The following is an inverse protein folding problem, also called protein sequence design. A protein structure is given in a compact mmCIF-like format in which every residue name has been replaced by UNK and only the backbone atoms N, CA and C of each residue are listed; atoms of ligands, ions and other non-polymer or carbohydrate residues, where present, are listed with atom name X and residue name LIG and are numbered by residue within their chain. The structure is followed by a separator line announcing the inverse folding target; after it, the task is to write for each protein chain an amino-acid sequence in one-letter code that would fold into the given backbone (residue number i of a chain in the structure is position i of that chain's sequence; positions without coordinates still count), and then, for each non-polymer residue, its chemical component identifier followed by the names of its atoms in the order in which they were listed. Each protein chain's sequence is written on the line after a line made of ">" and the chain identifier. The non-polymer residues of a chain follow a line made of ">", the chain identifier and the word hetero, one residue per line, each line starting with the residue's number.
data_IF_648194062772
#
_entry.id   IF_648194062772
#
_cell.length_a   1.000
_cell.length_b   1.000
_cell.length_c   1.000
_cell.angle_alpha   90.00
_cell.angle_beta   90.00
_cell.angle_gamma   90.00
#
_symmetry.space_group_name_H-M   'P 1'
#
loop_
_entity.id
_entity.type
_entity.pdbx_description
1 polymer ?
#
# COMPACT_ATOMS: atom_id res chain seq x y z
N UNK A 1 -40.19 8.07 -11.96
CA UNK A 1 -38.74 8.60 -11.86
C UNK A 1 -38.04 7.58 -10.78
N UNK A 2 -39.43 6.67 -9.72
CA UNK A 2 -38.37 6.10 -8.49
C UNK A 2 -38.01 4.34 -9.45
N UNK A 3 -38.66 4.22 -10.29
CA UNK A 3 -38.11 2.39 -11.01
C UNK A 3 -36.94 2.22 -11.70
N UNK A 4 -36.35 3.21 -11.99
CA UNK A 4 -35.02 3.06 -12.53
C UNK A 4 -33.35 2.98 -11.53
N UNK A 5 -33.64 3.12 -10.41
CA UNK A 5 -32.96 3.63 -9.35
C UNK A 5 -32.56 2.32 -8.38
N UNK A 6 -33.82 1.24 -8.65
CA UNK A 6 -33.85 -0.04 -7.72
C UNK A 6 -32.97 -1.08 -8.72
N UNK A 7 -32.66 -1.19 -10.24
CA UNK A 7 -32.06 -1.78 -11.41
C UNK A 7 -30.54 -1.46 -11.26
N UNK A 8 -30.17 -0.70 -10.53
CA UNK A 8 -28.59 -0.27 -10.66
C UNK A 8 -28.07 -0.74 -9.37
N UNK A 9 -28.99 -0.62 -8.42
CA UNK A 9 -28.49 -1.22 -7.01
C UNK A 9 -28.50 -3.05 -6.80
N UNK A 10 -29.37 -3.54 -8.03
CA UNK A 10 -29.42 -5.15 -8.14
C UNK A 10 -28.20 -5.14 -8.92
N UNK A 11 -27.71 -4.60 -9.69
CA UNK A 11 -26.53 -4.73 -10.93
C UNK A 11 -25.14 -4.87 -9.14
N UNK A 12 -24.95 -4.00 -9.03
CA UNK A 12 -23.89 -4.20 -7.52
C UNK A 12 -23.94 -4.83 -6.65
N UNK A 13 -25.42 -5.35 -6.54
CA UNK A 13 -24.96 -6.78 -5.93
C UNK A 13 -25.17 -7.93 -6.03
N UNK A 14 -25.07 -8.08 -7.21
CA UNK A 14 -24.69 -9.35 -8.18
C UNK A 14 -23.31 -9.66 -8.33
N UNK A 15 -22.27 -8.07 -8.05
CA UNK A 15 -21.11 -8.03 -8.33
C UNK A 15 -20.31 -8.62 -7.12
N UNK A 16 -20.42 -7.64 -6.11
CA UNK A 16 -20.80 -8.57 -4.53
C UNK A 16 -20.86 -9.88 -4.50
N UNK A 17 -21.57 -10.47 -4.54
CA UNK A 17 -21.68 -11.42 -4.80
C UNK A 17 -20.66 -12.70 -5.41
N UNK A 18 -20.00 -12.02 -6.48
CA UNK A 18 -19.02 -12.75 -7.31
C UNK A 18 -17.57 -12.83 -6.68
N UNK A 19 -17.56 -12.06 -5.59
CA UNK A 19 -16.08 -11.63 -4.88
C UNK A 19 -15.76 -12.83 -4.15
N UNK A 20 -16.89 -13.17 -2.97
CA UNK A 20 -17.25 -13.97 -2.35
C UNK A 20 -17.12 -15.64 -2.17
N UNK A 21 -17.23 -15.99 -3.55
CA UNK A 21 -17.12 -17.16 -3.64
C UNK A 21 -16.24 -17.96 -4.24
N UNK A 22 -14.99 -17.61 -4.60
CA UNK A 22 -13.76 -18.28 -4.42
C UNK A 22 -12.71 -19.06 -3.38
N UNK A 23 -13.65 -18.39 -2.33
CA UNK A 23 -12.96 -18.79 -0.78
C UNK A 23 -13.55 -20.12 -0.19
N UNK A 24 -14.19 -21.29 -0.83
CA UNK A 24 -15.15 -22.43 -0.35
C UNK A 24 -15.15 -23.73 -1.27
N UNK A 25 -14.16 -23.74 -1.60
CA UNK A 25 -14.19 -25.54 -2.63
C UNK A 25 -12.35 -25.60 -1.75
N UNK A 26 -12.28 -25.86 -0.80
CA UNK A 26 -11.02 -27.00 -0.47
C UNK A 26 -11.78 -27.85 0.88
N UNK A 27 -12.19 -29.23 0.40
CA UNK A 27 -12.36 -30.50 1.39
C UNK A 27 -12.89 -31.35 0.49
N UNK A 28 -12.06 -32.43 0.35
CA UNK A 28 -12.20 -33.67 0.19
C UNK A 28 -12.21 -34.07 -1.18
N UNK A 29 -10.33 -34.51 -1.76
CA UNK A 29 -10.18 -35.80 -2.09
C UNK A 29 -9.07 -36.47 -1.54
N UNK A 30 -8.99 -37.12 -0.66
CA UNK A 30 -8.08 -38.42 -0.90
C UNK A 30 -7.86 -39.21 -1.53
N UNK A 31 -6.44 -39.06 -2.59
CA UNK A 31 -5.76 -40.19 -2.90
C UNK A 31 -4.76 -40.58 -2.60
N UNK A 32 -4.46 -41.62 -2.01
CA UNK A 32 -3.17 -42.34 -1.22
C UNK A 32 -2.43 -42.74 -2.92
N UNK A 33 -1.33 -42.93 -3.07
CA UNK A 33 0.03 -43.31 -4.07
C UNK A 33 1.05 -42.51 -3.86
N UNK A 34 1.89 -43.57 -3.41
CA UNK A 34 3.25 -43.51 -3.06
C UNK A 34 4.48 -42.35 -3.95
N UNK A 35 5.19 -41.83 -2.99
CA UNK A 35 6.44 -41.34 -2.42
C UNK A 35 6.63 -41.77 -4.18
N UNK A 36 7.82 -40.93 -4.57
CA UNK A 36 9.33 -41.16 -4.99
C UNK A 36 9.74 -39.54 -5.53
N UNK A 37 10.77 -38.94 -4.80
CA UNK A 37 11.78 -38.23 -5.45
C UNK A 37 12.31 -36.68 -5.79
N UNK A 38 12.32 -36.42 -4.72
CA UNK A 38 12.66 -35.19 -4.45
C UNK A 38 14.21 -34.27 -4.91
N UNK A 39 13.92 -34.07 -6.28
CA UNK A 39 15.00 -33.04 -6.97
C UNK A 39 14.92 -32.77 -8.33
N UNK A 40 14.59 -31.54 -8.17
CA UNK A 40 14.53 -29.64 -9.06
C UNK A 40 13.03 -29.20 -8.82
N UNK A 41 13.70 -28.41 -8.22
CA UNK A 41 12.76 -27.02 -7.99
C UNK A 41 13.80 -25.91 -8.61
N UNK A 42 13.28 -25.75 -9.84
CA UNK A 42 13.99 -25.03 -10.50
C UNK A 42 13.13 -23.53 -10.11
N UNK A 43 13.74 -22.78 -8.76
CA UNK A 43 13.41 -21.35 -8.70
C UNK A 43 13.92 -20.63 -9.62
N UNK A 44 12.84 -20.16 -11.08
CA UNK A 44 13.50 -19.19 -11.56
C UNK A 44 13.17 -17.71 -11.21
N UNK A 45 14.39 -17.15 -10.30
CA UNK A 45 13.90 -15.80 -9.85
C UNK A 45 13.74 -14.69 -11.08
N UNK A 46 12.31 -15.03 -11.17
CA UNK A 46 11.83 -13.68 -12.04
C UNK A 46 11.96 -12.54 -11.18
N UNK A 47 12.32 -11.59 -11.48
CA UNK A 47 11.48 -10.20 -11.17
C UNK A 47 10.82 -10.01 -11.50
N UNK A 48 9.55 -10.32 -10.71
CA UNK A 48 8.36 -10.04 -10.86
C UNK A 48 8.01 -8.52 -11.08
N UNK A 49 7.54 -8.02 -12.02
CA UNK A 49 7.41 -6.59 -12.06
C UNK A 49 5.69 -5.89 -11.57
N UNK A 50 6.12 -4.67 -11.62
CA UNK A 50 4.46 -4.17 -10.62
C UNK A 50 4.38 -3.50 -12.99
N UNK A 51 3.08 -3.86 -12.93
CA UNK A 51 2.13 -3.23 -14.49
C UNK A 51 1.55 -2.13 -13.64
N UNK A 52 2.55 -1.13 -14.37
CA UNK A 52 1.60 0.44 -13.69
C UNK A 52 0.66 0.69 -15.16
N UNK A 53 -0.08 0.89 -15.10
CA UNK A 53 -1.11 1.73 -16.19
C UNK A 53 -1.45 3.04 -15.97
N UNK A 54 -1.21 3.99 -16.96
CA UNK A 54 -1.51 5.24 -17.32
C UNK A 54 -2.38 5.64 -18.15
N UNK A 55 -3.69 6.00 -18.05
CA UNK A 55 -4.37 7.08 -19.10
C UNK A 55 -4.34 7.80 -19.69
N UNK A 56 -2.64 8.19 -19.26
CA UNK A 56 -1.58 8.62 -20.71
C UNK A 56 -1.68 7.80 -21.68
N UNK A 57 -1.37 6.66 -21.46
CA UNK A 57 -0.65 5.56 -22.35
C UNK A 57 -2.12 4.54 -22.65
N UNK A 58 -2.97 4.52 -23.36
CA UNK A 58 -4.65 4.14 -23.88
C UNK A 58 -4.37 2.77 -24.53
N UNK A 59 -2.99 2.95 -25.21
CA UNK A 59 -2.92 1.64 -26.16
C UNK A 59 -2.32 0.70 -24.89
N UNK A 60 -1.57 1.03 -24.25
CA UNK A 60 -1.36 -0.45 -22.97
C UNK A 60 -1.93 -0.48 -22.10
N UNK A 61 -2.86 0.49 -21.71
CA UNK A 61 -3.99 0.10 -20.69
C UNK A 61 -4.70 -0.64 -21.75
N UNK A 62 -5.29 -0.42 -22.88
CA UNK A 62 -5.91 -1.37 -23.67
C UNK A 62 -5.73 -2.62 -24.01
N UNK A 63 -4.53 -2.46 -24.01
CA UNK A 63 -3.97 -4.02 -24.21
C UNK A 63 -4.21 -4.89 -22.73
N UNK A 64 -3.96 -4.51 -21.54
CA UNK A 64 -4.43 -5.20 -20.62
C UNK A 64 -5.37 -5.51 -19.85
N UNK A 65 -6.18 -4.49 -20.77
CA UNK A 65 -7.48 -4.44 -20.21
C UNK A 65 -8.53 -5.21 -20.96
N UNK A 66 -8.05 -5.97 -22.34
CA UNK A 66 -8.43 -6.64 -23.27
C UNK A 66 -7.99 -7.83 -22.60
N UNK A 67 -6.65 -8.27 -21.66
CA UNK A 67 -6.21 -9.72 -21.64
C UNK A 67 -6.99 -10.08 -20.21
N UNK A 68 -7.96 -9.29 -19.32
CA UNK A 68 -8.35 -9.33 -18.29
C UNK A 68 -9.50 -9.25 -18.69
N UNK A 69 -10.69 -8.93 -19.92
CA UNK A 69 -12.00 -9.39 -20.09
C UNK A 69 -12.27 -10.74 -20.40
N UNK A 70 -11.51 -11.68 -19.97
CA UNK A 70 -11.96 -13.03 -20.83
C UNK A 70 -11.45 -13.91 -18.99
N UNK A 71 -12.29 -14.64 -19.04
CA UNK A 71 -12.54 -16.06 -18.07
C UNK A 71 -11.32 -16.70 -18.39
N UNK A 72 -11.37 -17.50 -19.60
CA UNK A 72 -9.69 -18.17 -19.95
C UNK A 72 -8.51 -17.85 -19.62
N UNK A 73 -8.28 -16.45 -19.98
CA UNK A 73 -7.51 -15.87 -19.81
C UNK A 73 -7.04 -15.55 -18.19
N UNK A 74 -7.84 -15.22 -17.61
CA UNK A 74 -8.30 -14.85 -16.04
C UNK A 74 -7.71 -16.51 -15.34
N UNK A 75 -8.38 -17.50 -16.07
CA UNK A 75 -7.98 -19.17 -15.45
C UNK A 75 -6.88 -19.48 -16.33
N UNK A 76 -6.01 -18.73 -17.31
CA UNK A 76 -4.85 -19.61 -17.82
C UNK A 76 -3.82 -18.41 -16.23
N UNK A 77 -4.07 -17.26 -16.47
CA UNK A 77 -2.90 -16.94 -15.44
C UNK A 77 -2.63 -17.31 -13.96
N UNK A 78 -3.89 -17.50 -13.50
CA UNK A 78 -3.98 -18.29 -12.57
C UNK A 78 -3.40 -19.95 -12.14
N UNK A 79 -3.02 -20.85 -13.39
CA UNK A 79 -2.38 -21.63 -13.67
C UNK A 79 -1.10 -21.05 -13.43
N UNK A 80 -0.86 -20.09 -14.51
CA UNK A 80 0.92 -19.98 -14.53
C UNK A 80 1.49 -19.19 -13.56
N UNK A 81 0.35 -18.53 -12.17
CA UNK A 81 0.79 -18.50 -10.88
C UNK A 81 1.16 -19.82 -10.12
N UNK A 82 0.62 -20.45 -10.39
CA UNK A 82 1.36 -21.68 -9.61
C UNK A 82 2.22 -22.82 -10.09
N UNK A 83 2.56 -22.61 -11.44
CA UNK A 83 3.62 -23.64 -12.46
C UNK A 83 3.19 -22.74 -13.84
N UNK A 84 4.63 -22.60 -14.49
CA UNK A 84 5.04 -22.78 -15.74
C UNK A 84 4.42 -23.80 -16.23
N UNK A 85 4.15 -23.46 -17.19
CA UNK A 85 2.89 -24.39 -18.74
C UNK A 85 3.17 -24.18 -20.33
N UNK A 86 3.28 -25.13 -21.01
CA UNK A 86 3.54 -25.03 -22.36
C UNK A 86 2.24 -24.70 -23.13
N UNK A 87 1.79 -24.39 -24.05
CA UNK A 87 0.70 -24.01 -24.51
C UNK A 87 -0.23 -25.68 -24.79
N UNK A 88 0.42 -26.61 -25.05
CA UNK A 88 -0.38 -28.09 -24.75
C UNK A 88 -0.64 -28.69 -23.44
N UNK A 89 0.14 -28.00 -22.41
CA UNK A 89 -0.31 -28.09 -20.76
C UNK A 89 -1.31 -27.03 -21.08
N UNK A 90 -1.52 -26.01 -21.47
CA UNK A 90 -2.56 -25.18 -20.87
C UNK A 90 -4.18 -25.30 -21.91
N UNK A 91 -3.46 -26.15 -23.07
CA UNK A 91 -4.55 -26.26 -24.33
C UNK A 91 -5.79 -27.78 -23.26
N UNK A 92 -4.76 -28.86 -22.84
CA UNK A 92 -5.20 -30.05 -21.93
C UNK A 92 -5.43 -29.28 -20.79
N UNK A 93 -5.27 -28.47 -19.87
CA UNK A 93 -5.85 -28.09 -18.48
C UNK A 93 -7.40 -27.20 -18.84
N UNK A 94 -7.31 -26.93 -19.80
CA UNK A 94 -8.79 -25.83 -20.02
C UNK A 94 -9.56 -26.90 -21.16
N UNK A 95 -9.59 -28.12 -21.63
CA UNK A 95 -10.19 -28.48 -22.94
C UNK A 95 -10.48 -28.00 -23.88
N UNK A 96 -9.26 -26.93 -24.39
CA UNK A 96 -9.28 -25.99 -25.62
C UNK A 96 -8.63 -26.80 -26.44
N UNK A 97 -9.11 -26.30 -27.69
CA UNK A 97 -8.13 -26.68 -28.95
C UNK A 97 -6.21 -25.74 -28.73
N UNK A 98 -5.72 -26.50 -29.42
CA UNK A 98 -4.20 -25.94 -29.78
C UNK A 98 -3.96 -24.51 -29.82
N UNK A 99 -4.81 -23.93 -31.06
CA UNK A 99 -4.77 -22.97 -31.31
C UNK A 99 -6.05 -21.64 -30.33
N UNK A 100 -6.44 -22.62 -29.99
CA UNK A 100 -7.53 -21.48 -29.46
C UNK A 100 -6.80 -20.94 -28.21
N UNK A 101 -5.87 -21.92 -27.38
CA UNK A 101 -4.77 -21.78 -26.16
C UNK A 101 -3.55 -21.06 -26.80
N UNK A 102 -3.35 -20.83 -28.02
CA UNK A 102 -2.41 -20.08 -28.34
C UNK A 102 -2.86 -18.70 -28.49
N UNK A 103 -4.00 -18.98 -28.95
CA UNK A 103 -4.39 -17.37 -29.19
C UNK A 103 -4.37 -16.41 -27.56
N UNK A 104 -5.31 -17.18 -26.75
CA UNK A 104 -5.06 -17.03 -25.48
C UNK A 104 -3.48 -16.15 -25.05
N UNK A 105 -2.75 -17.24 -25.02
CA UNK A 105 -1.34 -16.93 -24.74
C UNK A 105 -1.19 -15.55 -25.17
N UNK A 106 -1.19 -15.45 -27.02
CA UNK A 106 -0.34 -14.14 -27.75
C UNK A 106 -1.00 -13.07 -27.06
N UNK A 107 -2.25 -13.14 -26.63
CA UNK A 107 -3.11 -11.61 -26.05
C UNK A 107 -2.31 -11.44 -24.85
N UNK A 108 -2.03 -12.63 -23.69
CA UNK A 108 -1.70 -12.30 -22.61
C UNK A 108 0.28 -11.56 -22.83
N UNK A 109 0.62 -12.37 -23.80
CA UNK A 109 1.77 -12.05 -23.96
C UNK A 109 2.30 -10.34 -24.36
N UNK A 110 1.02 -10.58 -25.82
CA UNK A 110 1.05 -8.90 -26.00
C UNK A 110 0.82 -7.55 -24.89
N UNK A 111 0.02 -8.04 -23.98
CA UNK A 111 -0.30 -7.50 -22.84
C UNK A 111 0.99 -7.23 -21.94
N UNK A 112 1.74 -8.02 -22.01
CA UNK A 112 3.17 -8.10 -21.23
C UNK A 112 2.96 -8.48 -19.50
N UNK A 113 2.08 -9.29 -19.56
CA UNK A 113 1.41 -10.26 -18.30
C UNK A 113 1.92 -11.50 -18.38
N UNK A 114 2.30 -12.02 -19.43
CA UNK A 114 3.67 -13.98 -19.28
C UNK A 114 4.54 -13.17 -20.37
N UNK A 115 5.39 -13.91 -20.40
CA UNK A 115 6.84 -14.62 -21.28
C UNK A 115 6.48 -15.79 -21.56
N UNK A 116 6.60 -15.58 -22.67
CA UNK A 116 7.15 -17.37 -23.41
C UNK A 116 8.24 -17.13 -23.39
N UNK A 117 8.77 -18.59 -23.40
CA UNK A 117 10.61 -18.78 -23.70
C UNK A 117 10.47 -20.11 -24.24
N UNK A 118 11.53 -20.37 -25.43
CA UNK A 118 11.73 -21.82 -25.71
C UNK A 118 12.66 -22.20 -25.46
N UNK A 119 12.20 -23.59 -24.75
CA UNK A 119 12.78 -24.50 -23.82
C UNK A 119 13.30 -26.05 -24.95
N UNK A 120 14.09 -26.70 -24.94
CA UNK A 120 14.43 -27.85 -25.21
C UNK A 120 12.64 -28.70 -24.66
N UNK A 121 11.89 -29.59 -25.64
CA UNK A 121 11.48 -30.62 -25.46
C UNK A 121 12.20 -31.82 -26.11
N UNK A 122 10.72 -32.99 -26.02
CA UNK A 122 11.30 -34.36 -26.13
C UNK A 122 11.30 -34.45 -27.15
N UNK A 123 10.61 -33.63 -28.44
CA UNK A 123 10.39 -33.94 -29.90
C UNK A 123 10.43 -32.27 -29.96
N UNK A 124 11.77 -31.52 -30.18
CA UNK A 124 11.87 -30.14 -30.68
C UNK A 124 11.89 -29.15 -29.92
N UNK A 125 11.78 -27.78 -29.90
CA UNK A 125 11.39 -26.64 -28.81
C UNK A 125 9.91 -26.36 -28.31
N UNK A 126 9.84 -26.60 -27.08
CA UNK A 126 8.40 -25.80 -26.45
C UNK A 126 8.39 -24.85 -26.13
N UNK A 127 6.99 -23.98 -26.28
CA UNK A 127 7.09 -23.04 -25.74
C UNK A 127 6.51 -23.02 -24.22
N UNK A 128 7.06 -22.68 -23.34
CA UNK A 128 7.12 -22.07 -21.86
C UNK A 128 6.67 -20.98 -21.76
N UNK A 129 5.43 -20.67 -20.72
CA UNK A 129 4.60 -19.69 -20.44
C UNK A 129 5.19 -19.71 -19.01
N UNK A 130 5.43 -18.11 -18.49
CA UNK A 130 5.61 -18.20 -17.33
C UNK A 130 4.98 -16.56 -16.75
N UNK A 131 4.58 -16.27 -15.59
CA UNK A 131 4.03 -14.96 -15.08
C UNK A 131 5.28 -14.12 -15.10
N UNK A 132 4.80 -12.70 -15.43
CA UNK A 132 5.80 -11.70 -15.71
C UNK A 132 5.43 -10.80 -14.18
N UNK A 133 4.54 -10.23 -13.61
CA UNK A 133 3.72 -9.67 -12.59
C UNK A 133 3.17 -10.18 -11.57
N UNK A 134 3.35 -9.73 -10.27
CA UNK A 134 2.60 -9.82 -8.79
C UNK A 134 1.51 -8.78 -8.94
N UNK A 135 1.67 -7.48 -9.06
CA UNK A 135 0.35 -6.48 -9.30
C UNK A 135 0.17 -5.57 -10.26
N UNK A 136 -1.23 -5.18 -10.65
CA UNK A 136 -1.25 -4.23 -11.54
C UNK A 136 -1.90 -3.10 -11.40
N UNK A 137 -1.25 -2.12 -11.41
CA UNK A 137 -1.57 -0.82 -10.77
C UNK A 137 -2.17 0.09 -11.59
N UNK A 138 -3.29 0.82 -11.98
CA UNK A 138 -4.06 1.84 -12.62
C UNK A 138 -4.06 3.01 -12.08
N UNK A 139 -3.48 3.88 -12.85
CA UNK A 139 -3.61 5.28 -12.47
C UNK A 139 -4.37 6.03 -12.94
N UNK A 140 -5.63 6.29 -12.73
CA UNK A 140 -7.08 7.37 -12.95
C UNK A 140 -6.19 8.54 -13.12
N UNK A 141 -5.57 8.96 -12.45
CA UNK A 141 -5.61 10.45 -12.16
C UNK A 141 -4.20 10.74 -12.49
N UNK A 142 -4.05 11.58 -13.37
CA UNK A 142 -3.18 12.75 -14.64
C UNK A 142 -2.50 13.09 -13.61
N UNK A 143 -1.42 12.75 -12.79
CA UNK A 143 -0.28 13.53 -12.17
C UNK A 143 0.90 13.81 -13.79
N UNK A 144 0.79 14.88 -14.35
CA UNK A 144 2.30 15.03 -15.13
C UNK A 144 2.98 14.86 -14.18
N UNK A 145 4.14 13.59 -14.06
CA UNK A 145 4.99 13.62 -13.64
C UNK A 145 6.07 13.85 -14.73
N UNK A 146 6.85 15.27 -14.56
CA UNK A 146 8.36 15.33 -14.71
C UNK A 146 8.96 14.39 -14.41
N UNK A 147 9.36 13.64 -15.52
CA UNK A 147 10.40 12.76 -14.82
C UNK A 147 11.58 12.96 -14.43
N UNK A 148 11.87 14.61 -14.63
CA UNK A 148 13.53 14.73 -14.85
C UNK A 148 14.08 15.64 -13.70
N UNK A 149 14.00 15.39 -12.50
CA UNK A 149 14.87 15.63 -11.22
C UNK A 149 13.75 15.17 -9.89
N UNK A 150 13.04 14.39 -9.68
CA UNK A 150 12.52 14.35 -9.06
C UNK A 150 13.19 13.03 -7.76
N UNK A 151 13.47 13.46 -6.45
CA UNK A 151 13.92 12.73 -5.43
C UNK A 151 12.77 11.89 -4.63
N UNK A 152 13.28 10.97 -4.55
CA UNK A 152 11.79 10.54 -3.90
C UNK A 152 12.59 9.85 -2.45
N UNK A 153 11.94 10.23 -1.57
CA UNK A 153 12.42 9.88 0.15
C UNK A 153 11.24 8.92 0.66
N UNK A 154 11.37 7.95 1.36
CA UNK A 154 10.81 7.27 2.11
C UNK A 154 11.26 6.92 3.86
N UNK A 155 10.51 6.87 4.24
CA UNK A 155 10.99 6.35 5.87
C UNK A 155 9.41 5.70 6.46
N UNK A 156 10.10 4.45 6.98
CA UNK A 156 9.05 3.59 7.57
C UNK A 156 9.42 3.61 9.32
N UNK A 157 8.31 3.81 9.93
CA UNK A 157 8.23 4.43 11.22
C UNK A 157 7.08 3.26 11.68
N UNK A 158 7.79 2.13 12.87
CA UNK A 158 7.61 1.35 13.51
C UNK A 158 6.20 1.78 14.05
N UNK A 159 4.68 1.13 14.64
CA UNK A 159 3.75 1.71 15.14
C UNK A 159 3.73 1.59 16.61
N UNK A 160 5.29 1.18 17.02
CA UNK A 160 5.01 1.60 18.64
C UNK A 160 6.40 2.71 19.16
N UNK A 161 6.96 3.13 17.80
CA UNK A 161 7.82 4.40 17.88
C UNK A 161 6.80 5.51 18.57
N UNK A 162 5.56 5.44 18.77
CA UNK A 162 5.00 6.94 18.69
C UNK A 162 6.12 8.05 19.99
N UNK A 163 5.55 9.22 19.87
CA UNK A 163 6.68 9.99 20.13
C UNK A 163 5.60 10.50 21.65
N UNK A 164 4.33 10.89 21.49
CA UNK A 164 3.41 10.95 22.51
C UNK A 164 2.04 9.98 21.98
N UNK A 165 1.01 10.37 23.14
CA UNK A 165 -0.04 9.65 23.00
C UNK A 165 -0.77 9.75 23.90
N UNK A 166 -2.45 9.74 23.99
CA UNK A 166 -3.13 9.78 25.17
C UNK A 166 -4.57 8.57 24.25
N UNK A 167 -4.61 8.14 25.55
CA UNK A 167 -5.60 6.40 25.37
C UNK A 167 -6.53 6.36 26.34
N UNK A 168 -7.81 5.71 26.20
CA UNK A 168 -8.51 5.37 26.72
C UNK A 168 -9.47 4.42 26.55
N UNK A 169 -10.25 3.94 27.39
CA UNK A 169 -11.24 2.53 27.10
C UNK A 169 -10.60 1.67 26.91
N UNK A 170 -10.46 0.64 25.96
CA UNK A 170 -10.02 -0.77 25.28
C UNK A 170 -8.86 0.08 24.80
N UNK A 171 -8.01 -0.60 25.40
CA UNK A 171 -6.57 -0.70 24.80
C UNK A 171 -5.39 -1.45 24.77
N UNK A 172 -4.39 -1.84 24.17
CA UNK A 172 -3.75 -2.54 24.40
C UNK A 172 -2.09 -2.83 23.37
N UNK A 173 -1.33 -3.22 23.31
CA UNK A 173 -0.43 -3.20 21.89
C UNK A 173 -0.09 -4.72 22.35
N UNK A 174 0.32 -5.67 21.06
CA UNK A 174 0.65 -6.82 20.86
C UNK A 174 2.17 -6.69 20.05
N UNK A 175 2.97 -7.89 19.97
CA UNK A 175 4.32 -7.56 19.17
C UNK A 175 3.61 -8.87 18.64
N UNK A 176 4.82 -9.59 17.53
CA UNK A 176 4.68 -10.75 17.11
C UNK A 176 4.41 -12.09 17.59
N UNK A 177 5.15 -12.10 19.17
CA UNK A 177 5.50 -12.93 20.27
C UNK A 177 4.14 -13.35 21.07
N UNK A 178 3.18 -11.53 20.94
CA UNK A 178 2.32 -11.82 22.13
C UNK A 178 2.35 -10.43 22.71
N UNK A 179 1.84 -10.02 23.56
CA UNK A 179 1.40 -8.91 24.26
C UNK A 179 2.62 -8.26 24.97
N UNK A 180 2.12 -6.65 24.87
CA UNK A 180 3.23 -5.77 25.72
C UNK A 180 2.90 -5.30 26.72
N UNK A 181 3.10 -5.57 27.66
CA UNK A 181 2.44 -4.99 29.08
C UNK A 181 1.06 -6.07 29.27
N UNK A 182 -0.53 -4.84 29.92
CA UNK A 182 -1.40 -5.67 30.46
C UNK A 182 -2.43 -5.43 29.60
N UNK A 183 -3.40 -5.75 28.62
CA UNK A 183 -4.86 -4.86 28.46
C UNK A 183 -5.42 -4.40 29.35
N UNK A 184 -6.12 -3.43 28.40
CA UNK A 184 -6.98 -2.67 28.98
C UNK A 184 -5.98 -1.51 29.53
N UNK A 185 -4.87 -1.31 29.77
CA UNK A 185 -4.08 -0.72 30.97
C UNK A 185 -3.23 0.20 29.99
N UNK A 186 -3.71 1.64 30.03
CA UNK A 186 -3.08 2.83 29.26
C UNK A 186 -1.37 3.05 29.51
N UNK A 187 -1.32 2.40 30.38
CA UNK A 187 0.60 2.34 31.25
C UNK A 187 1.51 1.29 30.58
N UNK A 188 0.46 0.23 29.30
CA UNK A 188 1.15 -0.51 28.42
C UNK A 188 2.02 0.30 27.55
N UNK A 189 1.06 1.49 27.10
CA UNK A 189 1.88 2.40 25.90
C UNK A 189 2.78 2.61 26.38
N UNK A 190 3.83 2.70 27.81
CA UNK A 190 5.16 3.43 27.85
C UNK A 190 6.12 1.57 28.25
N UNK A 191 5.65 1.05 27.50
CA UNK A 191 6.28 -0.38 28.08
C UNK A 191 7.76 -0.24 27.12
N UNK A 192 9.12 -0.59 27.47
CA UNK A 192 10.33 -0.31 26.87
C UNK A 192 10.91 -1.10 25.70
N UNK A 193 9.89 -1.85 25.43
CA UNK A 193 9.94 -2.72 24.05
C UNK A 193 8.57 -2.61 23.01
N UNK A 194 8.07 -1.49 23.52
CA UNK A 194 6.43 -0.88 22.46
C UNK A 194 7.07 -0.90 21.16
N UNK A 195 8.58 -0.66 20.68
CA UNK A 195 8.78 -0.47 19.42
C UNK A 195 9.01 -1.76 18.64
N UNK A 196 9.17 -3.16 19.24
CA UNK A 196 8.14 -4.41 18.84
C UNK A 196 6.66 -4.85 18.37
N UNK A 197 6.33 -3.44 18.93
CA UNK A 197 4.18 -3.41 18.53
C UNK A 197 4.11 -3.67 16.92
N UNK A 198 2.86 -4.94 16.71
CA UNK A 198 2.55 -4.96 15.54
C UNK A 198 1.09 -4.80 15.42
N UNK A 199 0.66 -4.51 15.92
CA UNK A 199 -1.15 -4.15 16.52
C UNK A 199 -1.13 -3.82 17.60
N UNK A 200 -1.62 -2.36 17.48
CA UNK A 200 -2.11 -1.15 18.67
C UNK A 200 -3.40 -0.78 18.52
N UNK A 201 -4.43 -0.95 19.92
CA UNK A 201 -5.45 -0.45 19.30
C UNK A 201 -6.15 0.34 20.78
N UNK A 202 -6.62 1.39 20.88
CA UNK A 202 -7.52 2.02 21.73
C UNK A 202 -8.63 2.35 21.54
N UNK A 203 -9.91 2.45 22.76
CA UNK A 203 -11.47 3.28 22.05
C UNK A 203 -11.20 4.76 21.50
N UNK A 204 -10.96 5.86 22.59
CA UNK A 204 -10.35 7.05 21.79
C UNK A 204 -9.14 7.64 22.50
N UNK A 205 -8.76 8.50 21.71
CA UNK A 205 -7.39 9.64 21.89
C UNK A 205 -6.75 9.31 20.72
N UNK A 206 -5.24 8.90 20.85
CA UNK A 206 -4.22 9.23 19.92
C UNK A 206 -3.28 8.52 20.12
N UNK A 207 -2.46 8.52 18.96
CA UNK A 207 -0.89 8.09 18.87
C UNK A 207 -0.17 9.27 17.78
N UNK A 208 0.65 9.61 17.98
CA UNK A 208 1.27 10.67 17.30
C UNK A 208 3.16 10.79 17.03
N UNK A 209 3.21 10.22 15.89
CA UNK A 209 4.85 10.35 15.33
C UNK A 209 5.26 11.63 15.08
N UNK A 210 6.76 11.08 14.81
CA UNK A 210 7.35 12.72 14.50
C UNK A 210 8.45 11.67 13.43
N UNK A 211 8.29 12.49 12.38
CA UNK A 211 9.40 12.08 10.83
C UNK A 211 10.27 12.62 10.98
N UNK A 212 11.37 12.63 11.10
CA UNK A 212 13.20 13.61 11.10
C UNK A 212 12.99 14.16 9.45
N UNK A 213 12.82 15.37 9.58
CA UNK A 213 13.26 16.19 8.39
C UNK A 213 14.46 16.38 7.55
N UNK A 214 15.32 15.86 8.06
CA UNK A 214 16.84 15.89 8.03
C UNK A 214 16.80 15.52 6.65
N UNK A 215 16.20 14.92 5.54
CA UNK A 215 16.52 14.44 4.32
C UNK A 215 15.68 15.36 3.80
N UNK A 216 15.16 16.23 3.95
CA UNK A 216 13.78 17.10 3.08
C UNK A 216 14.72 18.75 2.94
N UNK A 217 15.52 18.75 3.97
CA UNK A 217 16.61 20.12 3.70
C UNK A 217 17.27 20.53 2.52
N UNK A 218 16.63 21.58 2.52
CA UNK A 218 17.37 22.31 0.71
C UNK A 218 16.29 22.18 -0.33
N UNK A 219 15.44 20.87 -0.19
CA UNK A 219 14.14 20.22 -0.95
C UNK A 219 13.34 21.03 -1.37
N UNK A 220 12.80 21.24 -2.56
CA UNK A 220 11.73 21.94 -2.86
C UNK A 220 10.53 20.84 -2.94
N UNK A 221 9.76 20.61 -1.79
CA UNK A 221 8.57 19.53 -1.38
C UNK A 221 7.50 19.59 -2.76
N UNK A 222 7.16 18.52 -3.33
CA UNK A 222 6.41 18.32 -4.36
C UNK A 222 4.90 17.74 -4.28
N UNK A 223 5.32 16.52 -3.23
CA UNK A 223 3.77 15.84 -2.62
C UNK A 223 4.96 15.01 -1.38
N UNK A 224 4.24 14.86 -0.17
CA UNK A 224 3.82 14.52 1.08
C UNK A 224 2.70 13.49 1.19
N UNK A 225 3.43 12.23 1.64
CA UNK A 225 2.00 11.42 1.85
C UNK A 225 2.48 10.11 2.74
N UNK A 226 1.65 10.03 3.59
CA UNK A 226 1.47 8.95 4.52
C UNK A 226 0.06 7.60 4.49
N UNK A 227 1.34 6.52 4.20
CA UNK A 227 0.27 4.99 3.98
C UNK A 227 0.60 4.51 5.14
N UNK A 228 -0.90 3.54 5.99
CA UNK A 228 -1.05 2.75 6.79
C UNK A 228 -1.81 1.58 6.77
N UNK A 229 -2.24 0.96 7.58
CA UNK A 229 -3.27 -0.25 7.88
C UNK A 229 -4.00 0.31 8.85
N UNK A 230 -5.15 0.16 8.96
CA UNK A 230 -5.88 0.71 9.65
C UNK A 230 -7.43 0.18 9.68
N UNK A 231 -8.31 -0.28 11.30
CA UNK A 231 -9.68 -0.31 11.13
C UNK A 231 -10.07 0.24 12.51
N UNK A 232 -11.65 -0.11 12.66
CA UNK A 232 -12.15 0.23 13.97
C UNK A 232 -12.20 -0.95 14.78
N UNK A 233 -12.08 -0.71 16.10
CA UNK A 233 -12.18 -1.11 17.36
C UNK A 233 -13.13 -1.90 17.89
N UNK A 234 -13.17 -3.40 18.41
CA UNK A 234 -14.58 -3.70 18.81
C UNK A 234 -14.38 -5.07 19.39
N UNK A 235 -14.35 -5.41 20.14
CA UNK A 235 -14.91 -6.49 21.19
C UNK A 235 -14.61 -8.12 20.39
N UNK A 236 -13.75 -8.62 20.23
CA UNK A 236 -13.04 -9.98 19.52
C UNK A 236 -13.20 -8.93 18.00
N UNK A 237 -14.06 -9.09 16.69
CA UNK A 237 -14.35 -8.34 15.96
C UNK A 237 -15.83 -8.31 15.43
N UNK A 238 -16.42 -6.76 14.90
CA UNK A 238 -17.76 -6.61 14.14
C UNK A 238 -17.07 -5.91 13.06
N UNK A 239 -17.59 -6.54 11.59
CA UNK A 239 -17.51 -6.10 10.30
C UNK A 239 -18.43 -5.00 10.44
N UNK A 240 -19.15 -4.40 11.18
CA UNK A 240 -20.13 -3.27 11.14
C UNK A 240 -20.23 -2.93 12.23
N UNK A 241 -19.20 -2.13 12.30
CA UNK A 241 -18.77 -0.83 13.70
C UNK A 241 -18.11 0.15 13.18
N UNK A 242 -18.44 1.08 12.67
CA UNK A 242 -18.26 2.84 12.17
C UNK A 242 -17.40 2.84 13.18
N UNK A 243 -16.41 3.70 12.93
CA UNK A 243 -15.38 4.21 13.31
C UNK A 243 -14.96 5.62 12.84
N UNK A 244 -14.61 7.08 13.27
CA UNK A 244 -14.42 8.19 12.75
C UNK A 244 -12.53 8.72 13.18
N UNK A 245 -12.24 7.74 12.15
CA UNK A 245 -11.03 7.72 12.45
C UNK A 245 -10.27 9.30 11.90
N UNK A 246 -9.79 10.41 12.91
CA UNK A 246 -9.18 11.46 12.61
C UNK A 246 -7.74 11.49 12.21
N UNK A 247 -6.94 11.75 11.63
CA UNK A 247 -5.29 12.00 10.87
C UNK A 247 -5.20 13.72 11.35
N UNK A 248 -4.26 14.12 11.98
CA UNK A 248 -3.66 15.44 12.09
C UNK A 248 -2.25 15.27 11.59
N UNK A 249 -1.76 16.30 11.08
CA UNK A 249 -0.50 16.65 10.35
C UNK A 249 -0.12 18.24 11.14
N UNK A 250 0.91 18.13 11.75
CA UNK A 250 1.39 19.26 12.25
C UNK A 250 0.55 20.48 13.01
N UNK A 251 -0.05 19.12 14.02
CA UNK A 251 -1.57 20.19 14.62
C UNK A 251 -2.61 20.30 13.96
N UNK A 252 -2.63 20.45 12.91
CA UNK A 252 -3.62 20.76 11.69
C UNK A 252 -4.85 19.43 11.46
N UNK A 253 -5.92 19.17 11.58
CA UNK A 253 -6.54 18.32 11.35
C UNK A 253 -7.17 18.77 9.77
N UNK A 254 -6.90 17.39 8.98
CA UNK A 254 -6.45 16.93 7.64
C UNK A 254 -7.67 16.58 7.08
N UNK A 255 -8.01 15.05 8.04
CA UNK A 255 -9.21 13.92 7.23
C UNK A 255 -9.89 13.29 8.41
N UNK A 256 -10.93 12.98 8.42
CA UNK A 256 -11.75 11.72 9.08
C UNK A 256 -11.83 10.38 8.53
N UNK A 257 -11.51 9.31 8.35
CA UNK A 257 -11.10 8.35 8.22
C UNK A 257 -12.41 7.95 8.48
N UNK A 258 -13.46 7.36 7.72
CA UNK A 258 -14.62 6.81 8.33
C UNK A 258 -14.24 5.07 7.72
N UNK A 259 -14.05 4.21 9.27
CA UNK A 259 -13.80 3.19 9.10
C UNK A 259 -15.14 2.40 9.36
N UNK A 260 -15.36 1.28 8.32
CA UNK A 260 -16.78 0.70 8.27
C UNK A 260 -16.68 -0.50 9.64
N UNK A 261 -15.84 -0.44 9.79
CA UNK A 261 -15.93 -2.09 11.10
C UNK A 261 -14.55 -2.10 11.37
N UNK A 262 -14.54 -3.18 12.36
CA UNK A 262 -13.42 -3.95 12.76
C UNK A 262 -13.61 -5.58 12.25
N UNK A 263 -12.65 -6.00 11.21
CA UNK A 263 -12.55 -6.65 10.25
C UNK A 263 -11.75 -8.45 10.84
N UNK A 264 -12.37 -9.10 10.75
CA UNK A 264 -12.97 -10.65 11.10
C UNK A 264 -13.46 -11.58 9.82
N UNK A 265 -13.48 -12.84 10.47
CA UNK A 265 -14.47 -13.99 9.84
C UNK A 265 -13.71 -14.63 8.52
N UNK A 266 -12.37 -13.61 8.78
CA UNK A 266 -10.88 -14.64 7.58
C UNK A 266 -9.81 -14.50 8.69
N UNK A 267 -8.66 -14.83 8.43
CA UNK A 267 -7.61 -14.85 9.13
C UNK A 267 -6.94 -13.98 8.24
N UNK A 268 -6.01 -12.80 9.33
CA UNK A 268 -5.42 -11.48 8.46
C UNK A 268 -3.99 -12.15 7.53
N UNK A 269 -3.15 -11.53 6.92
CA UNK A 269 -2.51 -12.56 5.85
C UNK A 269 -1.03 -12.95 6.64
N UNK A 270 -0.90 -11.73 7.56
CA UNK A 270 0.52 -11.59 8.37
C UNK A 270 0.27 -11.80 10.04
N UNK A 271 -0.66 -12.55 10.50
CA UNK A 271 -1.17 -12.50 11.92
C UNK A 271 -0.55 -13.83 11.99
N UNK A 272 0.30 -13.64 13.38
CA UNK A 272 0.74 -14.65 14.09
C UNK A 272 0.27 -16.23 14.31
N UNK A 273 0.37 -17.32 14.93
CA UNK A 273 -0.48 -18.76 14.45
C UNK A 273 -1.14 -18.29 16.16
N UNK A 274 -0.50 -17.91 17.13
CA UNK A 274 -1.33 -17.48 18.41
C UNK A 274 -2.14 -16.47 18.54
N UNK A 275 -2.43 -15.86 17.67
CA UNK A 275 -3.21 -14.73 17.35
C UNK A 275 -5.12 -15.25 17.32
N UNK A 276 -5.76 -15.29 18.18
CA UNK A 276 -7.35 -16.08 17.66
C UNK A 276 -8.17 -15.53 16.76
N UNK A 277 -8.84 -16.18 16.05
CA UNK A 277 -9.40 -16.33 14.45
C UNK A 277 -10.73 -15.78 14.88
N UNK A 278 -10.95 -15.03 16.62
CA UNK A 278 -12.47 -14.51 17.16
C UNK A 278 -11.91 -12.84 17.59
N UNK A 279 -10.77 -12.69 17.22
CA UNK A 279 -10.19 -11.21 17.32
C UNK A 279 -10.01 -10.66 16.05
N UNK A 280 -9.84 -9.20 15.98
CA UNK A 280 -9.36 -8.48 15.18
C UNK A 280 -8.39 -9.34 13.77
N UNK A 281 -8.54 -8.70 12.78
CA UNK A 281 -8.34 -9.61 11.82
C UNK A 281 -7.41 -9.02 10.86
N UNK A 282 -7.56 -8.11 10.29
CA UNK A 282 -6.85 -6.81 9.30
C UNK A 282 -7.72 -5.89 8.92
N UNK A 283 -7.29 -4.86 8.94
CA UNK A 283 -7.87 -3.74 8.56
C UNK A 283 -8.23 -2.77 6.89
N UNK A 284 -7.91 -1.62 6.70
CA UNK A 284 -7.90 -1.41 5.30
C UNK A 284 -6.93 -0.52 5.42
N UNK A 285 -6.60 -0.38 4.05
CA UNK A 285 -5.23 0.49 3.82
C UNK A 285 -5.40 1.71 2.91
N UNK A 286 -4.50 2.76 3.63
CA UNK A 286 -4.90 4.05 4.10
C UNK A 286 -4.06 4.94 3.35
N UNK A 287 -4.40 6.03 2.55
CA UNK A 287 -3.10 7.24 1.84
C UNK A 287 -3.57 8.24 2.13
N UNK A 288 -2.79 9.27 3.09
CA UNK A 288 -3.09 10.66 3.20
C UNK A 288 -2.09 11.24 2.60
N UNK A 289 -2.01 11.92 1.36
CA UNK A 289 -1.78 12.66 0.15
C UNK A 289 -1.29 14.08 0.62
N UNK A 290 -0.80 14.83 0.79
CA UNK A 290 -0.56 16.39 0.83
C UNK A 290 0.10 16.75 -0.40
N UNK A 291 -0.15 18.01 -1.19
CA UNK A 291 0.16 18.20 -2.58
C UNK A 291 0.32 19.67 -2.45
N UNK A 292 0.59 20.54 -3.58
CA UNK A 292 -0.17 22.21 -3.41
C UNK A 292 -1.68 22.31 -3.66
N UNK A 293 -2.21 21.44 -4.76
CA UNK A 293 -3.47 21.58 -4.75
C UNK A 293 -4.58 21.00 -3.64
N UNK A 294 -3.76 20.42 -2.36
CA UNK A 294 -4.39 20.26 -0.85
C UNK A 294 -4.12 18.91 -0.62
N UNK A 295 -5.24 18.21 0.56
CA UNK A 295 -4.69 17.18 0.65
C UNK A 295 -6.06 15.93 0.47
N UNK A 296 -5.33 14.77 0.53
CA UNK A 296 -6.21 13.78 -0.34
C UNK A 296 -6.25 12.49 0.54
N UNK A 297 -7.37 12.16 0.42
CA UNK A 297 -7.47 10.77 1.22
C UNK A 297 -7.68 9.49 -0.03
N UNK A 298 -7.09 8.64 -0.13
CA UNK A 298 -6.70 7.42 -1.63
C UNK A 298 -7.42 8.35 -2.39
N UNK A 299 -6.95 9.20 -2.89
CA UNK A 299 -6.89 10.34 -4.08
C UNK A 299 -7.91 11.39 -3.92
N UNK A 300 -9.26 10.65 -3.29
CA UNK A 300 -10.20 11.75 -2.84
C UNK A 300 -9.87 13.17 -2.14
N UNK A 301 -10.00 14.54 -2.55
CA UNK A 301 -9.61 15.60 -1.85
C UNK A 301 -10.45 15.38 -0.75
N UNK A 302 -9.79 15.83 0.61
CA UNK A 302 -10.38 15.81 1.91
C UNK A 302 -10.54 17.51 2.84
N UNK A 303 -8.90 17.92 1.93
CA UNK A 303 -9.04 19.58 2.72
C UNK A 303 -7.91 20.27 1.91
N UNK A 304 -7.96 21.84 1.91
CA UNK A 304 -7.30 22.48 0.67
C UNK A 304 -6.00 22.53 1.34
N UNK A 305 -5.63 22.51 2.76
CA UNK A 305 -4.33 22.42 3.29
C UNK A 305 -2.96 21.75 2.88
N UNK A 306 -2.33 22.39 1.76
CA UNK A 306 -1.45 22.69 1.41
C UNK A 306 -0.07 22.17 1.73
N UNK A 307 0.94 22.06 1.61
CA UNK A 307 2.62 21.19 1.88
C UNK A 307 3.09 22.62 2.95
N UNK A 308 2.71 23.97 2.02
CA UNK A 308 3.09 25.64 2.58
C UNK A 308 2.47 25.77 3.90
N UNK A 309 0.68 25.30 3.93
CA UNK A 309 0.13 25.57 4.70
C UNK A 309 0.55 24.88 6.17
N UNK A 310 0.80 23.54 5.84
CA UNK A 310 1.21 22.68 6.71
C UNK A 310 2.64 22.98 7.37
N UNK A 311 3.49 23.68 7.09
CA UNK A 311 5.38 24.14 7.56
C UNK A 311 5.91 22.56 7.29
N UNK A 312 5.75 21.85 5.89
CA UNK A 312 6.32 20.48 6.40
C UNK A 312 7.60 20.87 5.88
N UNK A 313 8.71 21.48 5.61
CA UNK A 313 9.64 21.29 6.10
C UNK A 313 10.70 22.17 6.76
N UNK A 314 9.73 23.46 7.95
CA UNK A 314 9.97 24.61 8.49
C UNK A 314 10.99 23.60 9.61
N UNK A 315 10.40 22.43 10.39
CA UNK A 315 10.52 21.86 11.66
C UNK A 315 12.07 21.27 10.96
N UNK A 316 12.08 20.44 12.44
CA UNK A 316 12.89 19.08 12.44
C UNK A 316 12.41 18.20 12.46
N UNK A 317 10.89 17.60 12.62
CA UNK A 317 10.13 16.74 12.40
C UNK A 317 8.86 17.49 11.18
N UNK A 318 8.24 16.19 11.18
CA UNK A 318 6.55 16.21 10.66
C UNK A 318 6.07 15.66 11.44
N UNK A 319 5.27 16.07 12.55
CA UNK A 319 4.41 15.15 13.29
C UNK A 319 2.94 14.63 12.37
N UNK A 320 2.57 13.67 12.63
CA UNK A 320 1.25 12.55 12.11
C UNK A 320 0.69 12.13 13.62
N UNK A 321 -0.65 12.72 13.52
CA UNK A 321 -0.71 12.28 14.65
C UNK A 321 -2.31 11.02 13.77
N UNK A 322 -3.05 10.38 14.49
CA UNK A 322 -3.40 8.96 14.19
C UNK A 322 -4.84 8.85 15.63
N UNK A 323 -6.05 8.77 15.65
CA UNK A 323 -6.90 9.08 16.75
C UNK A 323 -8.20 9.12 16.43
N UNK A 324 -9.22 8.52 17.58
CA UNK A 324 -10.26 8.58 17.68
C UNK A 324 -10.92 10.07 18.36
N UNK A 325 -11.67 10.70 18.06
CA UNK A 325 -11.61 12.02 19.12
C UNK A 325 -13.17 11.88 20.31
N UNK A 326 -12.81 11.70 21.08
CA UNK A 326 -14.32 11.57 22.28
C UNK A 326 -15.33 11.94 21.67
N UNK A 327 -15.66 13.72 20.94
CA UNK A 327 -16.80 13.78 20.74
C UNK A 327 -17.28 13.08 18.82
N UNK A 328 -16.12 12.24 18.07
CA UNK A 328 -16.68 11.89 17.53
C UNK A 328 -17.79 11.33 17.11
N UNK A 329 -18.42 11.14 15.51
CA UNK A 329 -19.84 11.01 15.63
C UNK A 329 -19.97 9.44 15.90
N UNK A 330 -19.00 8.73 15.55
CA UNK A 330 -18.85 7.04 15.32
C UNK A 330 -17.44 7.21 16.14
N UNK A 331 -17.77 6.54 17.35
CA UNK A 331 -16.52 6.15 18.15
C UNK A 331 -16.01 5.26 18.35
N UNK A 332 -16.05 4.09 17.72
CA UNK A 332 -15.63 2.62 17.17
C UNK A 332 -14.74 2.48 17.85
N UNK A 333 -13.23 3.08 18.17
CA UNK A 333 -12.17 2.97 18.58
C UNK A 333 -11.34 2.73 17.02
N UNK A 334 -9.95 2.42 17.14
CA UNK A 334 -9.06 2.31 16.54
C UNK A 334 -8.50 1.03 16.83
N UNK A 335 -7.70 0.28 15.16
CA UNK A 335 -6.83 -0.57 15.70
C UNK A 335 -5.47 -0.25 14.38
N UNK A 336 -4.37 0.02 14.50
CA UNK A 336 -3.33 0.26 13.44
C UNK A 336 -2.13 -0.93 13.65
N UNK A 337 -2.08 -1.09 12.39
CA UNK A 337 -1.47 -2.03 12.02
C UNK A 337 0.27 -2.18 11.85
N UNK A 338 0.96 -3.09 12.63
CA UNK A 338 2.56 -3.32 11.81
C UNK A 338 2.81 -4.45 10.51
N UNK A 339 4.26 -4.05 10.34
CA UNK A 339 4.71 -4.56 9.30
C UNK A 339 4.04 -6.32 9.39
N UNK A 340 3.91 -6.85 10.20
CA UNK A 340 4.07 -8.17 10.55
C UNK A 340 2.70 -8.67 11.48
N UNK A 341 1.25 -8.34 11.09
CA UNK A 341 0.24 -8.04 11.26
C UNK A 341 -1.04 -7.29 10.33
N UNK A 342 -2.02 -8.04 10.12
CA UNK A 342 -2.88 -7.64 9.52
C UNK A 342 -2.88 -7.98 7.89
N UNK A 343 -3.12 -7.27 6.76
CA UNK A 343 -3.17 -7.63 5.32
C UNK A 343 -1.88 -7.36 4.60
N UNK A 344 -1.14 -6.06 4.84
CA UNK A 344 -0.41 -5.45 4.23
C UNK A 344 1.14 -5.64 5.13
N UNK A 345 2.31 -5.76 4.74
CA UNK A 345 3.28 -5.82 4.90
C UNK A 345 4.08 -4.43 4.98
N UNK A 346 3.52 -3.45 5.77
CA UNK A 346 4.34 -2.42 5.83
C UNK A 346 3.61 -1.72 7.15
N UNK A 347 4.78 -1.20 8.35
CA UNK A 347 4.29 -0.03 9.30
C UNK A 347 3.74 1.42 8.65
N UNK A 348 3.83 2.36 9.54
CA UNK A 348 3.47 3.46 8.87
C UNK A 348 4.75 4.11 8.31
N UNK A 349 4.35 4.44 6.85
CA UNK A 349 5.03 4.91 5.48
C UNK A 349 5.14 6.21 5.37
N UNK A 350 6.10 6.63 5.63
CA UNK A 350 6.02 8.67 5.01
C UNK A 350 7.22 8.63 3.78
N UNK A 351 6.18 8.71 2.60
CA UNK A 351 6.96 9.14 1.33
C UNK A 351 6.67 10.56 1.35
N UNK A 352 8.17 11.04 0.52
CA UNK A 352 8.05 12.47 0.15
C UNK A 352 8.65 12.52 -1.76
N UNK A 353 8.06 13.34 -2.43
CA UNK A 353 9.09 13.66 -3.45
C UNK A 353 9.25 15.03 -3.41
N UNK A 354 10.64 15.45 -3.83
CA UNK A 354 10.83 16.90 -3.65
C UNK A 354 11.70 16.75 -4.86
N UNK A 355 11.84 18.15 -5.36
CA UNK A 355 12.66 18.73 -6.74
C UNK A 355 13.99 18.95 -6.31
N UNK A 356 15.16 18.89 -6.69
CA UNK A 356 16.31 19.93 -6.04
C UNK A 356 16.53 21.01 -5.79
N UNK A 357 16.10 21.83 -5.17
CA UNK A 357 16.22 23.16 -4.61
C UNK A 357 17.19 23.88 -5.46
N UNK A 358 16.64 24.87 -6.04
CA UNK A 358 17.37 25.90 -7.06
C UNK A 358 18.72 26.25 -5.63
N UNK A 359 20.47 25.31 -6.11
CA UNK A 359 21.16 25.63 -5.26
C UNK A 359 21.63 27.72 -5.95
N UNK A 360 21.33 28.35 -4.90
CA UNK A 360 21.62 29.82 -5.49
C UNK A 360 22.66 29.98 -6.08
N UNK A 361 23.11 29.95 -6.87
CA UNK A 361 24.51 30.55 -7.53
C UNK A 361 24.60 31.90 -6.53
N UNK A 362 25.27 32.07 -5.69
CA UNK A 362 26.44 33.31 -5.24
C UNK A 362 27.03 33.97 -6.59
N UNK A 363 26.66 34.60 -6.99
CA UNK A 363 27.46 35.37 -7.58
C UNK A 363 28.93 35.67 -7.13
N UNK A 364 30.01 35.26 -7.80
CA UNK A 364 30.83 35.93 -6.97
C UNK A 364 31.39 36.90 -6.93
N UNK A 365 31.11 37.71 -5.51
CA UNK A 365 31.44 39.04 -5.42
C UNK A 365 32.59 39.60 -6.07
N UNK A 366 32.28 40.96 -6.72
CA UNK A 366 33.30 41.61 -7.60
C UNK A 366 34.00 42.30 -6.70
N UNK A 367 35.17 41.67 -6.33
CA UNK A 367 36.20 41.74 -5.79
C UNK A 367 36.84 43.33 -6.57
N UNK A 368 36.63 44.28 -6.35
CA UNK A 368 36.95 45.71 -6.77
C UNK A 368 38.77 45.59 -6.13
N UNK A 369 39.71 46.41 -7.26
CA UNK A 369 40.87 45.87 -6.88
C UNK A 369 41.02 47.41 -6.18
N UNK A 370 41.89 46.88 -5.05
CA UNK A 370 42.21 47.96 -3.96
C UNK A 370 43.07 48.83 -4.71
N UNK A 371 42.66 49.76 -4.74
CA UNK A 371 43.61 51.22 -5.04
C UNK A 371 45.08 51.54 -4.37
N UNK A 372 46.19 51.46 -5.41
CA UNK A 372 47.62 51.59 -5.16
C UNK A 372 47.89 52.75 -4.19
N UNK A 373 48.74 52.91 -3.65
CA UNK A 373 48.79 54.18 -2.51
C UNK A 373 49.62 55.29 -3.06
N UNK A 374 49.31 56.17 -2.95
CA UNK A 374 49.75 57.52 -3.38
C UNK A 374 51.07 57.68 -3.46
N UNK A 375 52.05 58.03 -3.21
CA UNK A 375 53.91 58.47 -3.10
C UNK A 375 53.29 59.70 -3.39
N UNK A 376 53.43 60.40 -1.83
CA UNK A 376 53.65 61.71 -1.89
C UNK A 376 55.37 62.04 -1.33
N UNK A 377 55.90 62.91 -2.14
CA UNK A 377 57.21 63.30 -2.01
C UNK A 377 57.10 64.94 -0.83
N UNK A 378 58.12 64.61 0.01
CA UNK A 378 58.78 65.74 0.52
C UNK A 378 58.11 67.60 0.32
N UNK A 379 58.24 68.29 1.52
CA UNK A 379 57.88 69.65 1.86
C UNK A 379 58.31 69.69 3.23
#
# INVERSE_FOLDING_TARGET
>A
LTVHRNSAILKLRKAQKYIIIVSKTKSNMRLQGRLDNPKRRYHLKTNKKRISLDLNNLEQTALVGKALSSEVRLEILKLLIEKSANISEIAAAFGLPQSSAALHVKVLEEAGMISVSEKPGVRGAQKVCGITFEDIYLNAFQHKMDHSDSKEFRQIMPIGNYFDFEVSGNCGIISEKGYLGVEDSPSSFYCHNRNEAQLLWFHTGFVEYRFPTYLLKNCRLKEVSFSFEVCSEAPGYQNDWPSDITVWINGREIATILSPGDFGGRRGRLNPEWWGDTMTQYGIYKTIRINPLGCFEDDIKCSDLTLSALCLNEGSYISFRLGVKPDAVHAGGMNLFGEKFGDYAQALVMKVKAANGDSQKKEPDDLQPDGAPGSSSAG
#
